data_IF_765849985053
#
_entry.id   IF_765849985053
#
_cell.length_a   1.000
_cell.length_b   1.000
_cell.length_c   1.000
_cell.angle_alpha   90.00
_cell.angle_beta   90.00
_cell.angle_gamma   90.00
#
_symmetry.space_group_name_H-M   'P 1'
#
loop_
_entity.id
_entity.type
_entity.pdbx_description
1 polymer ?
#
# COMPACT_ATOMS: atom_id res chain seq x y z
N UNK A 1 9.21 24.36 -6.13
CA UNK A 1 9.00 22.95 -5.67
C UNK A 1 7.84 22.38 -5.89
N UNK A 2 7.30 21.51 -7.08
CA UNK A 2 6.40 20.72 -7.45
C UNK A 2 5.40 19.96 -6.29
N UNK A 3 4.00 20.35 -5.87
CA UNK A 3 3.43 19.40 -4.80
C UNK A 3 2.39 18.69 -5.66
N UNK A 4 2.52 17.23 -4.32
CA UNK A 4 1.13 16.67 -5.21
C UNK A 4 0.76 15.49 -4.13
N UNK A 5 -0.41 16.04 -3.63
CA UNK A 5 -1.25 15.31 -2.44
C UNK A 5 -1.39 14.02 -2.97
N UNK A 6 -1.66 13.10 -1.50
CA UNK A 6 -2.09 11.96 -1.77
C UNK A 6 -2.68 11.57 -0.71
N UNK A 7 -4.22 11.89 -0.98
CA UNK A 7 -5.24 11.57 0.30
C UNK A 7 -5.88 10.11 0.25
N UNK A 8 -5.75 9.92 1.19
CA UNK A 8 -6.09 8.55 1.84
C UNK A 8 -7.50 8.08 3.00
N UNK A 9 -8.47 8.09 1.98
CA UNK A 9 -9.81 8.24 2.76
C UNK A 9 -10.94 6.72 2.91
N UNK A 10 -10.77 6.30 4.41
CA UNK A 10 -11.57 4.74 3.90
C UNK A 10 -12.68 5.30 5.76
N UNK A 11 -13.69 4.62 4.83
CA UNK A 11 -14.90 5.08 5.88
C UNK A 11 -15.73 3.37 6.23
N UNK A 12 -14.59 2.54 5.82
CA UNK A 12 -14.85 1.23 6.16
C UNK A 12 -14.37 0.47 7.63
N UNK A 13 -15.18 0.87 8.68
CA UNK A 13 -14.74 0.65 10.04
C UNK A 13 -14.49 -0.70 10.21
N UNK A 14 -14.16 -2.05 9.31
CA UNK A 14 -13.81 -2.95 8.76
C UNK A 14 -12.56 -2.93 8.82
N UNK A 15 -12.06 -2.17 7.71
CA UNK A 15 -10.45 -2.16 7.23
C UNK A 15 -9.89 -1.17 8.22
N UNK A 16 -10.42 -0.28 8.93
CA UNK A 16 -9.89 0.55 9.92
C UNK A 16 -9.45 -0.37 11.29
N UNK A 17 -10.14 -1.16 11.57
CA UNK A 17 -10.11 -2.02 12.46
C UNK A 17 -9.28 -3.29 12.52
N UNK A 18 -8.94 -3.46 11.18
CA UNK A 18 -7.72 -4.13 10.89
C UNK A 18 -6.74 -3.42 10.73
N UNK A 19 -5.96 -2.94 10.06
CA UNK A 19 -4.89 -1.95 10.07
C UNK A 19 -4.92 -1.11 11.56
N UNK A 20 -5.44 -0.94 12.49
CA UNK A 20 -5.15 -0.34 13.35
C UNK A 20 -4.46 -1.93 14.18
N UNK A 21 -5.21 -3.24 14.39
CA UNK A 21 -4.49 -3.98 15.41
C UNK A 21 -3.44 -4.99 14.51
N UNK A 22 -3.18 -5.13 12.99
CA UNK A 22 -2.31 -5.10 12.71
C UNK A 22 -0.95 -4.47 12.14
N UNK A 23 -0.87 -3.30 12.66
CA UNK A 23 -0.25 -1.98 11.94
C UNK A 23 0.15 -1.29 13.37
N UNK A 24 -0.75 -0.65 13.95
CA UNK A 24 -0.50 0.79 14.94
C UNK A 24 -0.44 0.16 15.92
N UNK A 25 -0.79 -0.85 16.23
CA UNK A 25 -0.23 -2.06 17.68
C UNK A 25 1.43 -1.85 17.83
N UNK A 26 1.94 -2.16 16.41
CA UNK A 26 3.29 -2.61 16.21
C UNK A 26 4.38 -1.31 16.58
N UNK A 27 3.37 -0.56 16.92
CA UNK A 27 4.39 1.06 17.07
C UNK A 27 4.33 0.98 18.37
N UNK A 28 5.47 1.65 18.50
CA UNK A 28 6.85 1.85 19.81
C UNK A 28 5.94 2.68 20.83
N UNK A 29 4.10 3.38 20.47
CA UNK A 29 3.58 4.88 21.32
C UNK A 29 3.12 3.05 22.18
N UNK A 30 3.03 2.17 22.33
CA UNK A 30 1.92 0.94 22.63
C UNK A 30 2.87 -0.87 23.18
N UNK A 31 3.96 -0.24 23.68
CA UNK A 31 5.13 -1.31 23.62
C UNK A 31 4.54 -2.28 24.92
N UNK A 32 4.21 -1.63 25.63
CA UNK A 32 3.47 -1.68 27.00
C UNK A 32 2.31 -1.23 27.44
N UNK A 33 1.46 -1.64 26.37
CA UNK A 33 -0.03 -1.04 26.27
C UNK A 33 -0.94 -2.40 26.23
N UNK A 34 -2.04 -3.36 26.86
CA UNK A 34 -2.50 -4.27 26.55
C UNK A 34 -3.19 -3.59 25.28
N UNK A 35 -3.50 -4.98 24.37
CA UNK A 35 -4.12 -4.57 22.95
C UNK A 35 -5.37 -3.83 22.97
N UNK A 36 -6.33 -4.35 23.90
CA UNK A 36 -7.67 -3.70 23.83
C UNK A 36 -7.84 -2.32 24.19
N UNK A 37 -6.65 -1.55 25.28
CA UNK A 37 -6.69 -0.69 25.49
C UNK A 37 -6.18 0.59 24.38
N UNK A 38 -4.87 -0.06 24.13
CA UNK A 38 -4.47 0.39 22.80
C UNK A 38 -5.55 0.87 21.29
N UNK A 39 -5.99 -0.27 21.37
CA UNK A 39 -7.28 -0.11 20.28
C UNK A 39 -8.48 0.91 20.50
N UNK A 40 -8.85 0.65 21.91
CA UNK A 40 -9.72 1.87 22.76
C UNK A 40 -8.89 3.08 22.36
N UNK A 41 -7.77 3.83 22.67
CA UNK A 41 -7.21 4.73 22.75
C UNK A 41 -6.97 5.55 20.95
N UNK A 42 -6.52 4.57 20.58
CA UNK A 42 -6.42 4.79 18.77
C UNK A 42 -7.74 5.27 18.32
N UNK A 43 -8.51 4.82 18.48
CA UNK A 43 -10.10 4.80 18.08
C UNK A 43 -10.37 6.39 18.48
N UNK A 44 -10.39 6.83 19.82
CA UNK A 44 -10.45 7.97 20.68
C UNK A 44 -9.55 9.22 19.61
N UNK A 45 -8.17 8.79 19.33
CA UNK A 45 -7.48 9.76 18.41
C UNK A 45 -8.17 9.97 17.20
N UNK A 46 -8.48 8.69 16.32
CA UNK A 46 -8.98 9.30 15.20
C UNK A 46 -10.09 10.11 15.72
N UNK A 47 -11.31 9.60 16.30
CA UNK A 47 -12.28 10.77 16.71
C UNK A 47 -12.10 12.22 16.81
N UNK A 48 -10.72 12.59 17.52
CA UNK A 48 -10.63 13.83 17.64
C UNK A 48 -9.92 14.43 16.89
N UNK A 49 -9.50 13.69 15.16
CA UNK A 49 -9.11 14.01 14.19
C UNK A 49 -9.92 14.50 13.24
N UNK A 50 -11.07 13.98 13.14
CA UNK A 50 -12.60 13.76 12.36
C UNK A 50 -13.15 15.28 12.45
N UNK A 51 -13.09 15.50 14.11
CA UNK A 51 -13.92 17.17 14.38
C UNK A 51 -13.28 17.75 13.60
N UNK A 52 -11.95 18.09 12.92
CA UNK A 52 -10.86 19.10 12.64
C UNK A 52 -10.62 18.79 11.08
N UNK A 53 -11.04 17.43 10.75
CA UNK A 53 -10.76 17.26 9.24
C UNK A 53 -11.01 17.71 8.21
N UNK A 54 -10.46 18.11 7.19
CA UNK A 54 -11.17 18.88 5.94
C UNK A 54 -10.12 18.20 4.74
N UNK A 55 -11.41 17.72 4.21
CA UNK A 55 -11.07 16.94 2.94
C UNK A 55 -10.58 17.78 2.00
N UNK A 56 -9.60 17.49 0.92
CA UNK A 56 -9.38 18.38 -0.39
C UNK A 56 -10.41 18.72 -1.27
N UNK A 57 -11.11 19.61 -1.34
CA UNK A 57 -12.15 20.02 -2.03
C UNK A 57 -11.87 20.06 -3.62
N UNK A 58 -12.24 19.82 -5.08
CA UNK A 58 -11.95 19.62 -6.27
C UNK A 58 -12.68 21.00 -6.65
N UNK A 59 -13.62 22.09 -5.92
CA UNK A 59 -14.19 22.89 -6.44
C UNK A 59 -13.63 24.19 -5.75
N UNK A 60 -13.22 24.05 -4.71
CA UNK A 60 -12.57 25.04 -3.94
C UNK A 60 -10.91 25.22 -4.06
N UNK A 61 -10.14 24.64 -4.08
CA UNK A 61 -8.74 23.96 -4.04
C UNK A 61 -8.55 23.31 -5.87
N UNK A 62 -9.39 24.26 -6.44
CA UNK A 62 -8.92 23.78 -8.10
C UNK A 62 -7.57 23.75 -8.51
N UNK A 63 -6.92 24.12 -7.80
CA UNK A 63 -5.06 24.52 -8.26
C UNK A 63 -4.30 23.36 -7.47
N UNK A 64 -4.81 22.69 -7.07
CA UNK A 64 -3.77 21.89 -6.50
C UNK A 64 -3.76 20.51 -7.49
N UNK A 65 -2.96 19.70 -7.93
CA UNK A 65 -2.38 18.53 -7.99
C UNK A 65 -2.55 17.13 -7.03
N UNK A 66 -3.30 16.07 -7.15
CA UNK A 66 -4.05 14.78 -6.06
C UNK A 66 -4.67 14.17 -6.89
N UNK A 67 -4.03 13.05 -6.25
CA UNK A 67 -5.46 11.90 -5.95
C UNK A 67 -6.05 11.71 -4.30
N UNK A 68 -7.24 10.69 -4.46
CA UNK A 68 -7.64 10.51 -3.27
C UNK A 68 -8.21 9.00 -3.68
N UNK A 69 -7.62 8.24 -2.60
CA UNK A 69 -7.88 6.72 -2.45
C UNK A 69 -9.07 6.63 -1.28
N UNK A 70 -10.11 5.83 -2.11
CA UNK A 70 -11.20 5.50 -0.98
C UNK A 70 -11.10 4.14 -1.14
N UNK A 71 -11.03 3.65 0.23
CA UNK A 71 -11.71 2.50 1.11
C UNK A 71 -10.35 1.44 0.53
N UNK A 72 -9.14 2.01 0.40
CA UNK A 72 -7.83 0.84 0.26
C UNK A 72 -7.97 1.04 -1.60
N UNK A 73 -8.46 1.53 -2.28
CA UNK A 73 -8.38 1.53 -3.41
C UNK A 73 -9.79 1.19 -4.44
N UNK A 74 -10.58 1.21 -3.63
CA UNK A 74 -12.13 0.48 -4.23
C UNK A 74 -12.08 1.57 -5.54
N UNK A 75 -11.91 3.25 -4.86
CA UNK A 75 -12.12 4.47 -5.95
C UNK A 75 -11.04 5.02 -5.71
N UNK A 76 -11.12 5.56 -6.93
CA UNK A 76 -9.93 6.95 -6.89
C UNK A 76 -10.73 8.06 -7.66
N UNK A 77 -10.03 9.40 -6.96
CA UNK A 77 -10.40 10.72 -7.74
C UNK A 77 -8.95 11.41 -8.05
N UNK A 78 -8.64 11.18 -9.21
CA UNK A 78 -7.88 12.07 -9.58
C UNK A 78 -7.40 13.82 -10.22
N UNK A 79 -7.23 14.60 -9.80
CA UNK A 79 -7.13 16.00 -10.20
C UNK A 79 -6.10 16.94 -10.69
N UNK A 80 -5.95 17.57 -11.95
CA UNK A 80 -5.11 18.30 -12.20
C UNK A 80 -3.56 17.45 -12.28
N UNK A 81 -3.53 16.66 -12.82
CA UNK A 81 -2.14 15.69 -12.93
C UNK A 81 -0.93 16.50 -14.41
N UNK A 82 -0.21 16.63 -13.70
CA UNK A 82 0.92 17.42 -14.25
C UNK A 82 2.30 16.56 -15.08
N UNK A 83 2.34 16.41 -16.28
CA UNK A 83 4.02 15.59 -16.44
C UNK A 83 3.71 14.15 -16.09
N UNK A 84 5.26 13.69 -16.45
CA UNK A 84 5.19 12.38 -16.44
C UNK A 84 5.17 11.55 -15.14
N UNK A 85 5.84 12.27 -14.42
CA UNK A 85 6.06 11.76 -12.99
C UNK A 85 4.46 11.32 -12.09
N UNK A 86 4.08 12.25 -12.28
CA UNK A 86 2.40 12.60 -11.39
C UNK A 86 1.64 11.17 -11.96
N UNK A 87 2.12 11.12 -13.15
CA UNK A 87 1.18 10.04 -14.35
C UNK A 87 1.75 8.42 -14.07
N UNK A 88 2.77 8.64 -13.76
CA UNK A 88 3.33 7.22 -12.92
C UNK A 88 2.99 6.59 -11.48
N UNK A 89 3.30 8.23 -10.52
CA UNK A 89 2.50 7.73 -9.11
C UNK A 89 1.39 7.19 -9.07
N UNK A 90 0.69 8.36 -9.87
CA UNK A 90 -1.30 7.63 -9.95
C UNK A 90 -1.62 6.46 -10.13
N UNK A 91 -0.81 6.01 -11.47
CA UNK A 91 -0.58 4.53 -11.78
C UNK A 91 -0.31 3.40 -11.00
N UNK A 92 1.07 4.10 -10.16
CA UNK A 92 1.56 3.05 -9.75
C UNK A 92 0.15 2.50 -8.31
N UNK A 93 -0.17 3.69 -7.74
CA UNK A 93 -1.12 4.09 -6.33
C UNK A 93 -2.72 2.85 -6.96
N UNK A 94 -3.02 3.14 -8.52
CA UNK A 94 -3.71 2.34 -8.76
C UNK A 94 -3.94 1.21 -8.93
N UNK A 95 -2.66 0.73 -8.55
CA UNK A 95 -2.32 -0.93 -8.81
C UNK A 95 -1.70 -1.85 -7.25
N UNK A 96 -1.78 -0.88 -6.22
CA UNK A 96 -0.77 -1.10 -5.04
C UNK A 96 -2.20 -2.13 -3.99
N UNK A 97 -1.96 -2.68 -2.93
CA UNK A 97 -3.11 -3.39 -2.64
C UNK A 97 -1.74 -3.26 -1.19
N UNK A 98 -3.01 -3.03 -0.20
CA UNK A 98 -2.69 -2.87 1.58
C UNK A 98 -2.67 -4.11 2.20
N UNK A 99 -3.80 -5.39 1.36
CA UNK A 99 -4.30 -6.12 2.41
C UNK A 99 -3.06 -7.14 2.67
N UNK A 100 -3.01 -7.68 3.84
CA UNK A 100 -1.98 -8.60 3.54
C UNK A 100 -1.85 -9.96 2.67
N UNK A 101 -0.98 -9.74 1.89
CA UNK A 101 -0.64 -11.40 0.92
C UNK A 101 0.51 -11.95 0.78
N UNK A 102 0.96 -13.02 0.80
CA UNK A 102 2.08 -14.05 0.20
C UNK A 102 2.62 -14.24 -1.03
N UNK A 103 3.29 -13.26 -1.61
CA UNK A 103 4.37 -13.65 -2.97
C UNK A 103 5.33 -14.41 -2.92
N UNK A 104 5.13 -15.46 -3.60
CA UNK A 104 6.48 -16.51 -3.76
C UNK A 104 7.31 -16.17 -4.84
N UNK A 105 8.29 -16.12 -4.48
CA UNK A 105 9.66 -16.08 -5.70
C UNK A 105 10.52 -17.50 -5.48
N UNK A 106 10.54 -17.67 -6.78
CA UNK A 106 11.52 -19.40 -6.90
C UNK A 106 11.82 -19.05 -7.93
N UNK A 107 13.18 -19.64 -8.47
CA UNK A 107 13.86 -19.82 -9.54
C UNK A 107 13.53 -21.04 -10.23
N UNK A 108 13.71 -21.09 -11.38
CA UNK A 108 13.57 -22.09 -12.04
C UNK A 108 13.82 -23.63 -11.34
N UNK A 109 13.64 -24.30 -11.29
CA UNK A 109 14.51 -26.05 -11.22
C UNK A 109 15.60 -25.79 -11.52
N UNK A 110 16.86 -26.87 -11.03
CA UNK A 110 18.43 -26.96 -11.52
C UNK A 110 17.99 -27.15 -12.64
N UNK A 111 18.91 -26.28 -13.81
CA UNK A 111 18.71 -26.91 -15.17
C UNK A 111 20.37 -27.27 -15.47
N UNK A 112 20.69 -27.81 -16.73
CA UNK A 112 21.51 -28.66 -17.37
C UNK A 112 22.66 -27.48 -17.36
N UNK A 113 22.48 -26.26 -17.89
CA UNK A 113 23.56 -25.08 -18.03
C UNK A 113 23.89 -24.74 -16.43
N UNK A 114 22.84 -25.10 -15.28
CA UNK A 114 23.05 -24.79 -13.81
C UNK A 114 24.00 -26.06 -13.58
N UNK A 115 24.22 -27.05 -13.59
CA UNK A 115 25.52 -27.74 -13.19
C UNK A 115 26.73 -27.98 -14.38
N UNK A 116 26.78 -27.14 -15.30
CA UNK A 116 28.26 -26.40 -15.93
C UNK A 116 27.59 -25.57 -15.62
N UNK A 117 27.54 -24.30 -14.76
CA UNK A 117 27.93 -23.42 -14.37
C UNK A 117 27.82 -22.51 -15.21
N UNK A 118 26.80 -22.64 -16.55
CA UNK A 118 26.87 -21.56 -17.80
C UNK A 118 25.47 -20.76 -17.33
N UNK A 119 25.88 -18.93 -17.73
CA UNK A 119 24.60 -18.13 -17.83
C UNK A 119 23.63 -18.18 -19.23
N UNK A 120 22.64 -17.97 -19.13
CA UNK A 120 21.72 -17.54 -19.90
C UNK A 120 21.27 -18.73 -20.54
N UNK A 121 20.76 -19.18 -21.68
CA UNK A 121 20.56 -20.26 -23.19
C UNK A 121 19.00 -19.88 -22.19
N UNK A 122 19.00 -21.38 -22.68
CA UNK A 122 17.11 -22.51 -23.03
C UNK A 122 17.34 -23.74 -22.45
N UNK A 123 18.26 -24.26 -21.49
CA UNK A 123 18.35 -25.50 -21.46
C UNK A 123 17.45 -26.05 -20.65
N UNK A 124 17.40 -27.24 -20.69
CA UNK A 124 15.77 -28.33 -20.57
C UNK A 124 16.69 -28.29 -18.48
N UNK A 125 15.23 -28.68 -17.77
CA UNK A 125 15.42 -28.96 -16.52
C UNK A 125 16.40 -30.27 -16.22
N UNK A 126 17.20 -30.38 -15.36
CA UNK A 126 18.03 -31.60 -14.73
C UNK A 126 17.00 -31.88 -14.13
N UNK A 127 17.61 -33.77 -14.11
CA UNK A 127 16.60 -34.66 -13.19
C UNK A 127 16.53 -33.97 -11.23
N UNK A 128 17.06 -33.14 -11.28
CA UNK A 128 17.06 -32.83 -9.59
C UNK A 128 16.09 -31.71 -10.03
N UNK A 129 16.14 -30.86 -10.72
CA UNK A 129 14.91 -29.66 -11.50
C UNK A 129 13.47 -30.33 -11.79
N UNK A 130 13.30 -31.54 -11.66
CA UNK A 130 11.93 -32.35 -11.90
C UNK A 130 11.35 -32.59 -11.13
N UNK A 131 12.20 -32.82 -9.76
CA UNK A 131 11.50 -33.35 -8.69
C UNK A 131 10.77 -32.16 -7.56
#
# INVERSE_FOLDING_TARGET
FRVFFVESICDSSEIVNLNIREVKLKSPDYKDVPQEEAVADFLSRIQQYEKRYETIDDTTERNYSFIKIFNCGERFLVHKIGGHIQSRVVYFLMNIHILPRTIYLTRHGESTLNQDLRIGGDSPLSANGKL
#
